data_IF_607732696105
#
_entry.id   IF_607732696105
#
_cell.length_a   1.000
_cell.length_b   1.000
_cell.length_c   1.000
_cell.angle_alpha   90.00
_cell.angle_beta   90.00
_cell.angle_gamma   90.00
#
_symmetry.space_group_name_H-M   'P 1'
#
loop_
_entity.id
_entity.type
_entity.pdbx_description
1 polymer ?
#
# COMPACT_ATOMS: atom_id res chain seq x y z
N UNK A 1 7.94 -11.77 -2.58
CA UNK A 1 6.81 -11.85 -3.66
C UNK A 1 7.16 -12.87 -4.76
N UNK A 2 6.65 -13.67 -5.13
CA UNK A 2 7.04 -14.27 -6.54
C UNK A 2 5.67 -13.85 -7.77
N UNK A 3 6.23 -14.03 -8.95
CA UNK A 3 4.83 -14.03 -9.89
C UNK A 3 4.07 -15.33 -9.87
N UNK A 4 3.12 -15.22 -10.54
CA UNK A 4 2.42 -16.03 -10.76
C UNK A 4 2.41 -17.12 -12.31
N UNK A 5 3.60 -18.02 -12.14
CA UNK A 5 4.33 -18.61 -13.58
C UNK A 5 4.87 -17.54 -14.30
N UNK A 6 5.46 -16.16 -14.01
CA UNK A 6 6.09 -15.45 -14.74
C UNK A 6 5.10 -14.43 -15.04
N UNK A 7 3.86 -14.29 -14.55
CA UNK A 7 2.55 -13.15 -14.58
C UNK A 7 2.15 -12.71 -13.11
N UNK A 8 1.44 -11.60 -13.41
CA UNK A 8 1.03 -10.86 -12.32
C UNK A 8 -0.21 -11.46 -11.43
N UNK A 9 -0.39 -11.37 -10.25
CA UNK A 9 -1.25 -11.46 -9.87
C UNK A 9 -2.38 -10.78 -9.75
N UNK A 10 -3.78 -11.72 -9.82
CA UNK A 10 -5.58 -10.53 -10.11
C UNK A 10 -5.60 -10.31 -8.91
N UNK A 11 -5.38 -8.69 -8.69
CA UNK A 11 -6.12 -8.58 -7.84
C UNK A 11 -7.44 -8.25 -7.50
N UNK A 12 -8.71 -8.01 -6.54
CA UNK A 12 -9.75 -7.51 -6.93
C UNK A 12 -9.19 -5.98 -7.07
N UNK A 13 -10.58 -5.46 -7.79
CA UNK A 13 -10.57 -4.22 -7.61
C UNK A 13 -10.28 -3.37 -6.22
N UNK A 14 -11.13 -3.58 -5.26
CA UNK A 14 -11.05 -2.63 -4.22
C UNK A 14 -9.55 -2.55 -3.74
N UNK A 15 -8.92 -3.99 -3.42
CA UNK A 15 -7.25 -3.73 -3.74
C UNK A 15 -6.22 -2.98 -4.32
N UNK A 16 -6.81 -2.65 -5.70
CA UNK A 16 -5.85 -1.92 -6.69
C UNK A 16 -6.49 -0.39 -6.11
N UNK A 17 -7.90 -0.16 -6.17
CA UNK A 17 -7.98 1.39 -5.74
C UNK A 17 -7.53 1.34 -4.01
N UNK A 18 -7.03 0.62 -3.08
CA UNK A 18 -6.57 0.87 -1.85
C UNK A 18 -5.35 1.23 -1.90
N UNK A 19 -4.69 0.35 -2.82
CA UNK A 19 -3.09 0.83 -3.21
C UNK A 19 -3.05 2.15 -3.85
N UNK A 20 -3.52 2.37 -5.01
CA UNK A 20 -3.71 3.84 -5.38
C UNK A 20 -3.98 5.02 -4.53
N UNK A 21 -5.10 5.20 -3.51
CA UNK A 21 -5.58 6.13 -2.40
C UNK A 21 -4.40 6.39 -1.40
N UNK A 22 -3.46 4.95 -0.99
CA UNK A 22 -2.38 5.29 -0.24
C UNK A 22 -1.13 5.90 -0.87
N UNK A 23 -1.05 5.59 -2.45
CA UNK A 23 0.34 6.32 -2.98
C UNK A 23 -0.37 8.05 -3.10
N UNK A 24 -1.61 8.14 -3.56
CA UNK A 24 -2.05 9.23 -3.77
C UNK A 24 -2.39 9.98 -2.67
N UNK A 25 -2.37 9.65 -0.95
CA UNK A 25 -2.21 10.03 0.52
C UNK A 25 -0.67 10.62 0.47
N UNK A 26 0.21 9.59 0.01
CA UNK A 26 2.00 10.38 0.38
C UNK A 26 2.23 11.48 -0.67
N UNK A 27 1.70 11.55 -2.29
CA UNK A 27 2.03 12.35 -2.81
C UNK A 27 1.36 13.61 -2.33
N UNK A 28 -0.07 13.33 -1.78
CA UNK A 28 -0.53 14.91 -1.50
C UNK A 28 0.18 15.57 -0.17
N UNK A 29 0.82 14.37 0.86
CA UNK A 29 1.96 14.75 1.94
C UNK A 29 3.45 15.27 1.35
N UNK A 30 3.54 15.08 0.00
CA UNK A 30 4.84 15.60 -0.41
C UNK A 30 4.79 16.52 -1.16
N UNK A 31 3.65 16.79 -1.47
CA UNK A 31 3.03 18.22 -2.54
C UNK A 31 2.78 19.62 -1.60
N UNK A 32 1.64 19.12 -1.00
CA UNK A 32 1.48 20.37 0.14
C UNK A 32 0.99 19.39 1.53
N UNK A 33 2.57 19.68 2.30
CA UNK A 33 2.28 18.92 3.45
C UNK A 33 1.37 19.61 4.22
N UNK A 34 0.89 18.66 4.95
CA UNK A 34 -0.60 18.98 6.14
C UNK A 34 0.01 19.15 7.11
N UNK A 35 -1.13 18.34 8.42
CA UNK A 35 -0.71 17.93 9.34
C UNK A 35 -0.37 16.19 9.52
N UNK A 36 0.73 15.88 9.26
CA UNK A 36 1.41 14.65 10.06
C UNK A 36 0.70 13.42 10.60
N UNK A 37 -0.14 13.73 11.59
CA UNK A 37 -1.00 12.82 12.05
C UNK A 37 -1.76 12.37 11.16
N UNK A 38 -2.80 13.41 11.40
CA UNK A 38 -4.03 13.00 10.51
C UNK A 38 -3.96 12.13 8.95
N UNK A 39 -3.07 12.42 8.18
CA UNK A 39 -1.99 11.91 7.32
C UNK A 39 -1.82 10.44 7.63
N UNK A 40 -0.99 10.33 8.16
CA UNK A 40 -0.87 8.84 9.03
C UNK A 40 -2.11 8.28 9.23
N UNK A 41 -3.22 8.46 10.15
CA UNK A 41 -4.65 8.45 10.22
C UNK A 41 -5.14 7.57 8.94
N UNK A 42 -5.33 8.34 7.93
CA UNK A 42 -5.72 8.05 6.69
C UNK A 42 -5.10 7.08 6.17
N UNK A 43 -3.82 7.39 5.89
CA UNK A 43 -2.58 6.00 5.45
C UNK A 43 -3.44 4.71 6.29
N UNK A 44 -3.17 4.58 7.38
CA UNK A 44 -3.85 3.37 8.40
C UNK A 44 -5.14 3.18 7.94
N UNK A 45 -6.24 3.72 8.19
CA UNK A 45 -7.47 3.60 7.45
C UNK A 45 -7.46 3.15 6.30
N UNK A 46 -6.63 3.56 5.15
CA UNK A 46 -6.73 2.74 4.14
C UNK A 46 -6.43 1.41 3.86
N UNK A 47 -5.00 1.40 4.51
CA UNK A 47 -4.21 -0.17 4.88
C UNK A 47 -5.77 -0.87 5.23
N UNK A 48 -5.96 -0.49 6.11
CA UNK A 48 -7.14 -1.38 6.95
C UNK A 48 -8.33 -1.98 6.05
N UNK A 49 -9.06 -0.95 5.36
CA UNK A 49 -10.06 -1.32 4.12
C UNK A 49 -9.70 -2.28 3.41
N UNK A 50 -7.93 -1.91 2.64
CA UNK A 50 -7.72 -3.64 1.74
C UNK A 50 -7.82 -4.87 2.23
N UNK A 51 -8.03 -5.25 3.58
CA UNK A 51 -8.20 -6.00 4.06
C UNK A 51 -9.62 -6.72 4.21
N UNK A 52 -9.98 -5.63 4.73
CA UNK A 52 -11.58 -5.72 5.15
C UNK A 52 -12.06 -5.70 3.74
N UNK A 53 -11.60 -5.60 2.54
CA UNK A 53 -12.30 -5.47 0.89
C UNK A 53 -11.71 -6.50 0.83
N UNK A 54 -10.77 -7.07 1.31
CA UNK A 54 -9.71 -8.16 0.11
C UNK A 54 -11.12 -9.89 -0.28
N UNK A 55 -11.71 -9.99 -1.39
CA UNK A 55 -12.23 -11.15 -1.95
C UNK A 55 -11.45 -11.86 -2.41
N UNK A 56 -10.26 -11.70 -2.59
CA UNK A 56 -9.31 -12.62 -2.96
C UNK A 56 -9.16 -14.06 -2.84
N UNK A 57 -8.92 -14.99 -3.13
CA UNK A 57 -9.22 -16.17 -2.56
C UNK A 57 -7.48 -17.20 -2.97
N UNK A 58 -7.50 -17.97 -2.15
CA UNK A 58 -6.33 -19.42 -3.16
C UNK A 58 -4.80 -18.11 -3.09
N UNK A 59 -3.88 -18.70 -4.11
CA UNK A 59 -2.29 -17.94 -4.24
C UNK A 59 -2.45 -16.14 -4.24
N UNK A 60 -3.00 -16.04 -5.29
CA UNK A 60 -3.19 -14.31 -5.45
C UNK A 60 -3.07 -13.74 -3.76
N UNK A 61 -4.24 -14.02 -2.95
CA UNK A 61 -4.89 -13.60 -1.84
C UNK A 61 -3.32 -14.32 -0.49
N UNK A 62 -2.53 -14.88 -0.44
CA UNK A 62 -1.25 -14.99 0.01
C UNK A 62 -0.38 -14.17 0.13
N UNK A 63 0.05 -14.17 -1.76
CA UNK A 63 0.86 -13.23 -2.31
C UNK A 63 0.62 -11.52 -1.71
N UNK A 64 -0.65 -11.00 -2.42
CA UNK A 64 -1.27 -9.93 -1.52
C UNK A 64 -0.67 -9.31 -0.24
N UNK A 65 -1.07 -10.89 0.52
CA UNK A 65 -0.99 -10.46 2.41
C UNK A 65 0.93 -10.36 2.36
N UNK A 66 1.51 -10.91 1.86
CA UNK A 66 2.90 -11.38 1.85
C UNK A 66 3.62 -9.71 1.41
N UNK A 67 2.77 -9.17 0.31
CA UNK A 67 3.08 -8.21 -0.28
C UNK A 67 2.69 -6.64 1.00
N UNK A 68 1.87 -6.85 2.19
CA UNK A 68 0.99 -5.72 2.53
C UNK A 68 2.29 -6.13 4.12
N UNK A 69 3.02 -7.44 4.38
CA UNK A 69 3.67 -7.53 5.60
C UNK A 69 4.72 -6.14 5.56
N UNK A 70 5.66 -5.34 5.00
CA UNK A 70 6.40 -4.92 5.01
C UNK A 70 5.87 -3.25 4.72
N UNK A 71 4.40 -3.19 4.38
CA UNK A 71 3.89 -2.11 4.56
C UNK A 71 3.22 -1.95 6.22
N UNK A 72 3.13 -3.05 6.61
CA UNK A 72 2.57 -2.65 8.30
C UNK A 72 3.57 -2.00 8.70
N UNK A 73 4.60 -2.98 8.32
CA UNK A 73 6.11 -2.69 9.36
C UNK A 73 6.33 -1.50 9.44
N UNK A 74 6.58 -0.64 8.32
CA UNK A 74 6.61 0.84 7.95
C UNK A 74 5.47 1.46 9.04
N UNK A 75 4.38 1.41 8.98
CA UNK A 75 3.65 2.15 9.50
C UNK A 75 3.78 2.30 11.17
N UNK A 76 3.61 1.27 11.56
CA UNK A 76 3.85 1.12 12.65
C UNK A 76 4.93 2.35 13.78
N UNK A 77 6.05 3.30 12.85
CA UNK A 77 7.16 4.04 12.90
C UNK A 77 7.06 4.96 12.07
N UNK A 78 6.20 5.04 11.13
CA UNK A 78 5.78 5.92 10.05
C UNK A 78 5.59 7.21 10.60
N UNK A 79 6.64 8.43 10.18
CA UNK A 79 6.61 9.61 10.36
C UNK A 79 6.29 10.43 8.71
N UNK A 80 4.71 11.16 8.97
CA UNK A 80 4.43 11.70 8.01
C UNK A 80 5.25 12.90 7.53
N UNK A 81 5.91 13.60 8.44
CA UNK A 81 6.51 14.61 8.41
C UNK A 81 8.48 14.35 7.88
N UNK A 82 8.70 12.83 7.46
CA UNK A 82 10.10 12.66 7.29
C UNK A 82 9.66 11.96 5.82
N UNK A 83 10.26 13.22 5.22
CA UNK A 83 10.37 13.07 3.63
C UNK A 83 11.02 11.77 2.92
N UNK A 84 12.08 11.11 3.65
CA UNK A 84 12.82 10.04 3.50
C UNK A 84 11.49 9.09 3.70
N UNK A 85 11.15 9.15 4.36
CA UNK A 85 10.28 8.19 4.73
C UNK A 85 8.81 7.86 3.90
N UNK A 86 8.28 8.88 3.69
CA UNK A 86 7.82 9.51 2.22
C UNK A 86 7.89 8.57 1.48
N UNK A 87 8.79 9.18 0.85
CA UNK A 87 9.92 8.72 -0.45
C UNK A 87 9.84 6.92 -0.45
N UNK A 88 10.57 6.15 0.71
CA UNK A 88 10.52 4.83 0.76
C UNK A 88 9.05 3.78 0.92
N UNK A 89 7.96 4.83 1.48
CA UNK A 89 6.99 4.11 1.46
C UNK A 89 6.23 4.31 0.08
N UNK A 90 6.39 5.44 -1.02
CA UNK A 90 5.75 5.76 -1.87
C UNK A 90 6.79 5.08 -3.02
N UNK A 91 7.78 4.67 -2.94
CA UNK A 91 8.77 3.53 -3.98
C UNK A 91 8.15 2.11 -3.79
N UNK A 92 7.93 1.87 -2.17
CA UNK A 92 7.41 0.71 -1.81
C UNK A 92 6.06 0.15 -2.55
N UNK A 93 5.38 1.08 -2.62
CA UNK A 93 3.31 0.77 -3.21
C UNK A 93 3.48 0.75 -4.90
N UNK A 94 4.54 1.52 -5.09
CA UNK A 94 4.80 1.68 -6.49
C UNK A 94 5.23 0.08 -7.43
N UNK A 95 5.63 -0.65 -6.19
CA UNK A 95 6.26 -1.86 -6.30
C UNK A 95 4.99 -3.12 -7.05
N UNK A 96 3.53 -2.49 -6.77
CA UNK A 96 2.70 -3.47 -6.87
C UNK A 96 2.23 -3.90 -8.11
N UNK A 97 2.46 -2.94 -8.73
CA UNK A 97 2.38 -3.00 -10.29
C UNK A 97 3.27 -3.71 -11.01
N UNK A 98 4.53 -4.37 -10.62
CA UNK A 98 5.14 -5.25 -11.48
C UNK A 98 4.92 -6.63 -10.76
N UNK A 99 3.97 -6.87 -9.62
CA UNK A 99 3.07 -8.16 -9.37
C UNK A 99 1.50 -8.66 -9.11
N UNK A 100 0.80 -7.39 -9.20
CA UNK A 100 -0.49 -7.39 -9.41
C UNK A 100 -0.90 -6.51 -10.74
N UNK A 101 -2.34 -6.87 -11.00
CA UNK A 101 -2.76 -6.48 -11.86
C UNK A 101 -4.71 -6.44 -11.88
#
# INVERSE_FOLDING_TARGET
MTLDDGQRWKANPETTIGMANMVALIEEQMATPGDPMAMKAALEEEFGLIFERCTMTGEAHNQLHNYLIPIHQRLSGFDASDAAQLAEMKDYLGTYGDYFE
#
